data_IF_567956659642
#
_entry.id   IF_567956659642
#
_cell.length_a   1.000
_cell.length_b   1.000
_cell.length_c   1.000
_cell.angle_alpha   90.00
_cell.angle_beta   90.00
_cell.angle_gamma   90.00
#
_symmetry.space_group_name_H-M   'P 1'
#
loop_
_entity.id
_entity.type
_entity.pdbx_description
1 polymer ?
#
# COMPACT_ATOMS: atom_id res chain seq x y z
N UNK A 1 -1.30 6.82 -18.14
CA UNK A 1 -0.85 6.28 -16.42
C UNK A 1 0.09 6.35 -15.91
N UNK A 2 -0.17 6.88 -15.07
CA UNK A 2 0.87 8.02 -14.15
C UNK A 2 2.22 7.06 -13.03
N UNK A 3 3.83 7.56 -13.38
CA UNK A 3 4.66 6.62 -12.83
C UNK A 3 4.54 6.98 -11.32
N UNK A 4 4.21 6.31 -10.31
CA UNK A 4 5.03 7.08 -8.94
C UNK A 4 6.37 6.95 -9.07
N UNK A 5 6.51 8.01 -8.28
CA UNK A 5 8.52 8.77 -7.89
C UNK A 5 8.68 8.92 -6.52
N UNK A 6 7.61 8.73 -5.69
CA UNK A 6 7.39 8.24 -4.05
C UNK A 6 8.76 7.93 -3.76
N UNK A 7 9.35 8.25 -2.65
CA UNK A 7 10.45 7.45 -1.98
C UNK A 7 9.97 6.49 -1.36
N UNK A 8 8.87 5.23 -0.95
CA UNK A 8 8.42 4.16 -0.46
C UNK A 8 8.57 3.22 -1.50
N UNK A 9 8.77 3.56 -3.02
CA UNK A 9 9.25 2.58 -4.00
C UNK A 9 10.68 1.88 -3.41
N UNK A 10 11.56 2.44 -2.38
CA UNK A 10 12.56 1.60 -1.97
C UNK A 10 12.33 0.98 -0.37
N UNK A 11 10.98 1.46 0.41
CA UNK A 11 10.93 0.90 1.94
C UNK A 11 11.14 -0.57 1.64
N UNK A 12 12.05 -0.99 2.73
CA UNK A 12 12.56 -2.44 2.75
C UNK A 12 11.68 -2.85 3.22
N UNK A 13 10.34 -2.14 3.76
CA UNK A 13 9.53 -3.39 4.38
C UNK A 13 8.70 -3.57 3.79
N UNK A 14 8.58 -3.25 2.74
CA UNK A 14 7.93 -4.15 1.50
C UNK A 14 8.42 -5.81 1.09
N UNK A 15 10.37 -5.54 1.27
CA UNK A 15 10.32 -6.98 0.84
C UNK A 15 9.70 -8.39 1.33
N UNK A 16 9.44 -8.54 2.39
CA UNK A 16 8.16 -9.53 2.74
C UNK A 16 7.41 -9.67 2.26
N UNK A 17 6.49 -8.46 1.47
CA UNK A 17 5.58 -8.80 0.61
C UNK A 17 5.24 -9.58 -0.17
N UNK A 18 4.07 -10.44 -0.31
CA UNK A 18 3.94 -11.60 -1.14
C UNK A 18 3.73 -10.89 -2.69
N UNK A 19 4.44 -11.22 -3.84
CA UNK A 19 4.69 -11.29 -5.57
C UNK A 19 2.99 -11.22 -5.53
N UNK A 20 3.21 -10.39 -6.35
CA UNK A 20 1.58 -10.69 -7.23
C UNK A 20 2.57 -10.19 -8.71
N UNK A 21 2.52 -11.48 -9.46
CA UNK A 21 2.80 -11.38 -10.80
C UNK A 21 1.45 -11.09 -11.83
N UNK A 22 -0.09 -11.22 -11.42
CA UNK A 22 -0.97 -11.66 -11.88
C UNK A 22 -2.02 -10.44 -11.61
N UNK A 23 -2.81 -10.65 -12.20
CA UNK A 23 -4.48 -9.74 -11.67
C UNK A 23 -4.53 -8.16 -12.15
N UNK A 24 -5.61 -7.28 -11.65
CA UNK A 24 -5.42 -6.24 -12.14
C UNK A 24 -4.88 -5.43 -11.28
N UNK A 25 -4.26 -5.32 -9.73
CA UNK A 25 -2.61 -4.68 -9.33
C UNK A 25 -1.25 -4.90 -10.01
N UNK A 26 -1.36 -5.90 -11.40
CA UNK A 26 -0.17 -6.17 -11.70
C UNK A 26 -0.04 -4.61 -12.01
N UNK A 27 1.54 -4.50 -11.69
CA UNK A 27 2.06 -3.40 -11.80
C UNK A 27 1.85 -1.78 -10.87
N UNK A 28 1.13 -1.80 -10.54
CA UNK A 28 0.27 -1.10 -9.59
C UNK A 28 1.83 -0.91 -8.57
N UNK A 29 1.46 0.50 -7.89
CA UNK A 29 2.69 0.68 -6.70
C UNK A 29 2.37 0.59 -5.29
N UNK A 30 2.38 -1.10 -4.99
CA UNK A 30 2.07 -1.33 -3.87
C UNK A 30 2.44 -0.32 -2.43
N UNK A 31 3.59 0.42 -2.83
CA UNK A 31 3.67 1.39 -1.22
C UNK A 31 2.66 2.75 -1.61
N UNK A 32 2.15 2.99 -2.86
CA UNK A 32 0.99 3.94 -2.61
C UNK A 32 -0.10 2.73 -1.90
N UNK A 33 -0.26 1.61 -2.50
CA UNK A 33 -1.80 1.21 -1.81
C UNK A 33 -1.10 1.03 -0.52
N UNK A 34 0.08 0.77 0.54
CA UNK A 34 0.40 1.26 1.61
C UNK A 34 -0.17 2.61 2.66
N UNK A 35 0.12 3.71 1.94
CA UNK A 35 0.06 4.84 1.87
C UNK A 35 -1.49 4.75 2.41
N UNK A 36 -2.40 3.62 1.32
CA UNK A 36 -3.98 4.75 0.77
C UNK A 36 -4.59 3.61 2.35
N UNK A 37 -3.94 2.70 2.67
CA UNK A 37 -4.17 1.66 3.84
C UNK A 37 -4.03 2.58 4.97
N UNK A 38 -3.05 3.14 4.78
CA UNK A 38 -2.80 3.67 6.43
C UNK A 38 -3.60 4.48 6.78
N UNK A 39 -3.83 5.29 5.92
CA UNK A 39 -5.25 6.97 6.03
C UNK A 39 -6.29 6.18 6.44
N UNK A 40 -6.84 4.93 5.75
CA UNK A 40 -7.78 4.52 5.65
C UNK A 40 -8.05 3.78 7.51
N UNK A 41 -6.87 3.09 7.71
CA UNK A 41 -6.74 2.57 9.16
C UNK A 41 -6.69 3.84 10.17
N UNK A 42 -6.06 4.96 9.38
CA UNK A 42 -6.21 6.17 10.84
C UNK A 42 -7.64 6.65 10.89
N UNK A 43 -8.36 6.68 9.64
CA UNK A 43 -9.56 7.43 9.59
C UNK A 43 -10.81 6.34 10.36
N UNK A 44 -10.11 4.91 10.70
CA UNK A 44 -11.16 3.84 10.88
C UNK A 44 -12.65 3.80 10.30
N UNK A 45 -12.08 4.00 8.55
CA UNK A 45 -13.19 3.53 7.67
C UNK A 45 -13.30 1.83 7.60
N UNK A 46 -14.37 1.75 7.62
CA UNK A 46 -15.28 0.21 7.21
C UNK A 46 -14.51 -0.36 6.01
N UNK A 47 -14.16 0.51 5.29
CA UNK A 47 -13.77 -0.28 3.87
C UNK A 47 -12.70 -0.44 3.86
N UNK A 48 -12.42 -2.02 3.79
CA UNK A 48 -11.05 -2.13 3.87
C UNK A 48 -10.40 -2.85 2.66
N UNK A 49 -10.75 -2.23 1.44
CA UNK A 49 -10.18 -2.76 -0.35
C UNK A 49 -9.67 -2.14 -0.46
N UNK A 50 -8.18 -2.29 -1.11
CA UNK A 50 -7.40 -0.90 -2.25
C UNK A 50 -8.02 -0.83 -3.02
N UNK A 51 -8.21 1.06 -3.34
CA UNK A 51 -8.57 1.26 -4.83
C UNK A 51 -7.06 1.23 -5.80
N UNK A 52 -7.34 0.19 -6.32
CA UNK A 52 -6.40 0.06 -7.72
C UNK A 52 -6.44 0.80 -8.54
N UNK A 53 -7.32 1.59 -8.89
CA UNK A 53 -7.54 2.36 -9.87
C UNK A 53 -7.12 4.21 -9.72
N UNK A 54 -6.69 4.31 -9.06
CA UNK A 54 -6.25 5.33 -8.45
C UNK A 54 -4.78 5.43 -8.30
N UNK A 55 -4.13 3.83 -8.25
CA UNK A 55 -2.51 3.80 -8.06
C UNK A 55 -2.00 4.37 -9.06
N UNK A 56 -1.27 4.80 -8.99
CA UNK A 56 0.18 4.86 -10.13
C UNK A 56 0.67 3.45 -10.65
N UNK A 57 1.13 3.27 -11.05
CA UNK A 57 2.20 2.32 -11.52
C UNK A 57 3.79 2.42 -11.08
N UNK A 58 4.10 1.10 -10.41
CA UNK A 58 5.78 1.10 -10.57
C UNK A 58 6.55 0.38 -10.37
N UNK A 59 7.28 0.06 -11.39
CA UNK A 59 8.16 -0.72 -12.07
C UNK A 59 9.41 -0.82 -11.43
N UNK A 60 10.37 -0.34 -10.43
CA UNK A 60 11.49 0.05 -9.69
C UNK A 60 11.45 -0.09 -8.34
N UNK A 61 12.41 -0.39 -7.82
CA UNK A 61 12.90 -0.87 -6.72
C UNK A 61 11.84 -1.80 -5.78
N UNK A 62 12.37 -1.68 -4.17
CA UNK A 62 11.27 -3.07 -3.68
C UNK A 62 10.30 -3.02 -4.23
N UNK A 63 9.67 -2.45 -4.53
CA UNK A 63 7.81 -2.78 -4.44
C UNK A 63 7.74 -3.04 -5.67
N UNK A 64 8.78 -3.36 -6.98
CA UNK A 64 8.24 -3.78 -7.58
C UNK A 64 7.85 -5.44 -7.40
N UNK A 65 7.03 -5.56 -8.29
CA UNK A 65 6.16 -6.97 -8.50
C UNK A 65 5.58 -7.39 -6.71
N UNK A 66 5.51 -6.36 -5.81
CA UNK A 66 4.99 -6.92 -4.94
C UNK A 66 3.46 -6.29 -4.68
N UNK A 67 2.26 -7.55 -4.10
CA UNK A 67 1.09 -6.80 -3.93
C UNK A 67 0.53 -5.81 -3.20
N UNK A 68 -0.33 -5.17 -4.27
CA UNK A 68 -0.73 -3.68 -3.59
C UNK A 68 -1.73 -4.48 -2.73
N UNK A 69 -2.48 -5.32 -2.90
CA UNK A 69 -3.89 -5.23 -1.59
C UNK A 69 -2.51 -5.77 -0.83
N UNK A 70 -2.10 -6.96 -0.67
CA UNK A 70 -1.26 -7.08 0.85
C UNK A 70 -0.69 -5.64 1.88
N UNK A 71 -0.28 -4.68 0.44
CA UNK A 71 0.66 -3.74 0.82
C UNK A 71 -0.68 -2.50 2.10
N UNK A 72 -1.81 -2.90 1.33
CA UNK A 72 -2.72 -2.00 1.69
C UNK A 72 -3.63 -2.56 2.95
N UNK A 73 -3.31 -4.06 3.24
CA UNK A 73 -3.60 -4.41 4.30
C UNK A 73 -2.72 -4.02 5.45
N UNK A 74 -1.64 -4.06 5.23
CA UNK A 74 -0.70 -3.68 6.56
C UNK A 74 -0.90 -2.45 6.40
N UNK A 75 -1.06 -1.42 5.82
CA UNK A 75 -0.81 -0.13 5.75
C UNK A 75 -2.07 0.25 6.85
N UNK A 76 -3.55 -0.51 6.57
CA UNK A 76 -4.43 -0.38 7.50
C UNK A 76 -4.23 -0.89 8.80
N UNK A 77 -4.09 -1.79 8.96
CA UNK A 77 -3.71 -2.38 10.32
C UNK A 77 -2.57 -1.37 10.45
N UNK A 78 -1.85 -0.92 10.33
CA UNK A 78 -0.82 -0.38 10.92
C UNK A 78 -1.46 1.33 11.47
N UNK A 79 -2.36 1.99 10.40
CA UNK A 79 -3.06 2.95 10.72
C UNK A 79 -4.18 2.80 11.70
N UNK A 80 -4.66 2.00 11.69
CA UNK A 80 -6.13 1.61 12.69
C UNK A 80 -5.14 1.53 13.98
N UNK A 81 -4.00 0.51 14.52
CA UNK A 81 -3.37 0.48 15.71
C UNK A 81 -3.11 2.47 15.92
N UNK A 82 -2.21 3.23 15.40
CA UNK A 82 -1.97 4.42 15.53
C UNK A 82 -3.07 5.52 15.78
N UNK A 83 -4.70 5.34 15.17
CA UNK A 83 -5.33 5.48 15.77
C UNK A 83 -5.67 5.34 16.74
N UNK A 84 -5.29 4.71 17.68
CA UNK A 84 -5.57 4.78 18.82
C UNK A 84 -4.60 5.21 19.81
N UNK A 85 -3.21 5.21 19.22
CA UNK A 85 -1.98 5.42 20.02
C UNK A 85 -2.28 7.25 20.41
N UNK A 86 -2.20 7.76 19.48
CA UNK A 86 -3.24 9.11 19.53
C UNK A 86 -3.98 9.94 20.03
N UNK A 87 -4.91 8.91 20.74
CA UNK A 87 -6.23 9.17 21.76
C UNK A 87 -5.98 8.70 22.99
N UNK A 88 -4.84 9.00 23.68
CA UNK A 88 -4.17 8.80 25.15
C UNK A 88 -3.39 10.19 25.29
#
# INVERSE_FOLDING_TARGET
MTICNKSHRYNTAFINLPDDQGGEGRHKCCGCAYDQGYQSGLSRTEQVWVNLHVLPDSQAGTVRHKSPQAAFAEGYRDGMRDSYSYAG
#
